data_IF_285402666733
#
_entry.id   IF_285402666733
#
_cell.length_a   1.000
_cell.length_b   1.000
_cell.length_c   1.000
_cell.angle_alpha   90.00
_cell.angle_beta   90.00
_cell.angle_gamma   90.00
#
_symmetry.space_group_name_H-M   'P 1'
#
loop_
_entity.id
_entity.type
_entity.pdbx_description
1 polymer ?
#
# COMPACT_ATOMS: atom_id res chain seq x y z
N UNK A 1 21.04 9.60 -0.57
CA UNK A 1 19.68 10.62 -0.08
C UNK A 1 18.24 10.10 0.44
N UNK A 2 17.84 10.21 -0.89
CA UNK A 2 16.14 10.05 -1.21
C UNK A 2 15.97 8.63 -0.43
N UNK A 3 16.87 7.50 -1.42
CA UNK A 3 17.17 5.63 -0.55
C UNK A 3 16.49 6.16 0.77
N UNK A 4 17.23 6.62 1.65
CA UNK A 4 17.11 6.22 3.40
C UNK A 4 16.54 7.22 3.41
N UNK A 5 15.71 8.36 3.44
CA UNK A 5 14.44 8.93 3.63
C UNK A 5 13.59 8.28 3.47
N UNK A 6 13.53 7.23 2.30
CA UNK A 6 11.85 6.44 1.93
C UNK A 6 12.26 5.40 2.90
N UNK A 7 13.56 4.34 3.06
CA UNK A 7 13.76 3.26 3.86
C UNK A 7 12.99 3.58 4.99
N UNK A 8 13.52 4.66 5.75
CA UNK A 8 13.18 5.13 7.10
C UNK A 8 11.66 5.62 7.05
N UNK A 9 10.79 6.11 6.13
CA UNK A 9 9.77 6.19 6.09
C UNK A 9 8.76 5.32 5.89
N UNK A 10 9.10 4.19 5.28
CA UNK A 10 8.43 2.76 4.63
C UNK A 10 8.96 1.28 6.06
N UNK A 11 9.65 1.64 6.80
CA UNK A 11 10.03 0.94 8.40
C UNK A 11 8.55 0.98 8.86
N UNK A 12 7.90 2.21 9.16
CA UNK A 12 6.55 2.49 9.71
C UNK A 12 5.13 1.72 9.19
N UNK A 13 5.53 1.49 8.22
CA UNK A 13 4.26 0.99 7.57
C UNK A 13 3.89 -0.62 7.72
N UNK A 14 4.97 -1.25 8.80
CA UNK A 14 4.95 -2.66 9.59
C UNK A 14 4.02 -2.11 10.84
N UNK A 15 4.59 -1.04 11.50
CA UNK A 15 3.27 -0.49 12.39
C UNK A 15 1.76 0.04 11.82
N UNK A 16 1.82 0.42 11.15
CA UNK A 16 0.63 1.17 10.82
C UNK A 16 -0.50 0.18 9.79
N UNK A 17 0.08 -1.09 9.59
CA UNK A 17 -0.62 -2.49 9.19
C UNK A 17 -1.28 -3.35 10.09
N UNK A 18 -0.01 -4.47 10.12
CA UNK A 18 -0.70 -5.25 11.36
C UNK A 18 -1.16 -5.53 12.73
N UNK A 19 -0.06 -4.51 13.26
CA UNK A 19 0.22 -4.09 14.64
C UNK A 19 -1.13 -3.31 15.01
N UNK A 20 -1.50 -1.72 13.86
CA UNK A 20 -2.10 -0.40 14.08
C UNK A 20 -3.81 -1.43 14.17
N UNK A 21 -3.89 -2.21 13.15
CA UNK A 21 -5.43 -3.19 13.19
C UNK A 21 -5.22 -3.71 14.57
N UNK A 22 -4.09 -4.35 14.93
CA UNK A 22 -4.47 -4.58 16.39
C UNK A 22 -5.01 -4.52 17.27
N UNK A 23 -4.21 -2.95 17.70
CA UNK A 23 -4.53 -1.88 18.28
C UNK A 23 -6.24 -1.42 18.40
N UNK A 24 -6.39 -1.54 17.05
CA UNK A 24 -8.40 -1.05 16.88
C UNK A 24 -8.81 -2.05 17.23
N UNK A 25 -8.64 -3.39 17.36
CA UNK A 25 -9.24 -4.60 17.60
C UNK A 25 -9.59 -4.84 18.98
N UNK A 26 -8.63 -4.27 19.49
CA UNK A 26 -8.17 -4.62 21.20
C UNK A 26 -9.34 -3.55 22.02
N UNK A 27 -9.39 -2.80 21.40
CA UNK A 27 -10.07 -1.57 22.27
C UNK A 27 -11.53 -1.49 21.30
N UNK A 28 -11.73 -2.00 20.70
CA UNK A 28 -13.07 -2.33 20.04
C UNK A 28 -13.77 -3.49 20.18
N UNK A 29 -13.87 -4.23 21.20
CA UNK A 29 -14.29 -5.11 21.35
C UNK A 29 -14.57 -6.63 20.25
N UNK A 30 -13.11 -6.62 19.76
CA UNK A 30 -12.93 -7.16 18.05
C UNK A 30 -13.52 -6.52 17.28
N UNK A 31 -14.08 -5.62 16.92
CA UNK A 31 -14.96 -5.36 15.67
C UNK A 31 -13.94 -4.08 15.15
N UNK A 32 -13.77 -4.26 13.92
CA UNK A 32 -13.26 -3.71 12.66
C UNK A 32 -13.70 -2.47 12.16
N UNK A 33 -14.85 -1.95 12.66
CA UNK A 33 -15.80 -0.91 11.81
C UNK A 33 -14.98 0.71 12.15
N UNK A 34 -14.49 0.63 13.13
CA UNK A 34 -13.22 2.18 12.98
C UNK A 34 -12.23 2.07 12.56
N UNK A 35 -11.45 0.47 12.59
CA UNK A 35 -10.49 0.63 10.91
C UNK A 35 -10.43 1.27 10.19
N UNK A 36 -11.99 0.24 9.60
CA UNK A 36 -12.58 0.56 7.88
C UNK A 36 -12.43 1.98 8.28
N UNK A 37 -13.00 3.02 9.40
CA UNK A 37 -13.32 4.35 8.59
C UNK A 37 -11.96 5.14 8.65
N UNK A 38 -10.98 4.64 9.34
CA UNK A 38 -9.76 5.25 9.68
C UNK A 38 -8.98 4.80 7.89
N UNK A 39 -9.06 3.92 7.54
CA UNK A 39 -8.77 4.41 6.17
C UNK A 39 -9.52 4.19 4.82
N UNK A 40 -11.24 4.15 5.52
CA UNK A 40 -11.81 5.24 4.38
C UNK A 40 -11.51 7.10 4.28
N UNK A 41 -10.86 7.24 5.34
CA UNK A 41 -10.63 8.90 5.51
C UNK A 41 -9.29 8.82 5.26
N UNK A 42 -8.27 7.77 5.02
CA UNK A 42 -7.25 7.84 4.78
C UNK A 42 -6.80 7.86 3.20
N UNK A 43 -7.56 6.77 2.69
CA UNK A 43 -7.45 7.26 0.93
C UNK A 43 -8.84 8.16 0.18
N UNK A 44 -9.45 8.24 1.04
CA UNK A 44 -10.41 9.51 0.36
C UNK A 44 -9.30 11.18 0.61
N UNK A 45 -8.71 11.36 1.92
CA UNK A 45 -7.93 12.76 1.87
C UNK A 45 -7.00 12.30 0.81
N UNK A 46 -6.65 11.25 1.19
CA UNK A 46 -5.23 11.23 -0.02
C UNK A 46 -5.38 11.11 -1.27
N UNK A 47 -6.44 11.06 -1.64
CA UNK A 47 -6.97 11.08 -2.85
C UNK A 47 -6.97 12.65 -3.69
N UNK A 48 -7.72 13.73 -2.80
CA UNK A 48 -8.27 14.52 -2.92
C UNK A 48 -7.07 15.46 -2.51
N UNK A 49 -5.97 15.12 -1.83
CA UNK A 49 -5.06 15.96 -1.27
C UNK A 49 -4.10 15.74 -2.51
N UNK A 50 -3.44 14.34 -2.60
CA UNK A 50 -3.14 14.30 -4.30
C UNK A 50 -3.29 15.10 -4.97
N UNK A 51 -4.56 15.35 -5.69
CA UNK A 51 -5.17 16.38 -6.77
C UNK A 51 -4.30 17.76 -6.46
N UNK A 52 -5.03 18.27 -5.52
CA UNK A 52 -4.68 19.29 -5.12
C UNK A 52 -3.11 20.01 -5.41
N UNK A 53 -2.09 18.69 -4.37
CA UNK A 53 -0.52 18.92 -4.25
C UNK A 53 -0.11 18.71 -5.90
N UNK A 54 -0.79 17.89 -6.70
CA UNK A 54 -0.02 17.23 -8.22
C UNK A 54 0.22 19.12 -8.45
N UNK A 55 -0.89 20.23 -8.42
CA UNK A 55 -0.60 21.67 -9.04
C UNK A 55 -0.12 22.54 -8.34
N UNK A 56 0.52 21.94 -7.00
CA UNK A 56 1.17 22.76 -6.32
C UNK A 56 2.44 22.22 -6.51
N UNK A 57 2.86 20.87 -6.72
CA UNK A 57 4.48 20.28 -6.60
C UNK A 57 5.04 20.54 -8.17
N UNK A 58 4.53 20.67 -8.84
CA UNK A 58 4.85 21.46 -10.52
C UNK A 58 5.11 22.74 -9.78
N UNK A 59 4.73 23.47 -9.34
CA UNK A 59 5.02 25.06 -9.21
C UNK A 59 6.17 25.54 -8.00
N UNK A 60 6.28 24.76 -7.00
CA UNK A 60 6.96 25.08 -6.12
C UNK A 60 7.92 23.98 -5.87
N UNK A 61 8.47 24.02 -4.78
CA UNK A 61 10.08 23.37 -4.20
C UNK A 61 9.35 22.32 -3.78
N UNK A 62 9.80 20.95 -3.93
CA UNK A 62 9.70 19.68 -3.78
C UNK A 62 9.94 19.02 -2.78
N UNK A 63 10.56 19.23 -2.21
CA UNK A 63 11.18 19.00 -0.56
C UNK A 63 10.65 19.55 0.11
N UNK A 64 9.91 20.88 0.06
CA UNK A 64 9.26 21.47 1.15
C UNK A 64 7.63 20.37 1.68
N UNK A 65 7.40 20.01 0.12
CA UNK A 65 6.06 19.25 0.16
C UNK A 65 6.26 17.95 1.01
N UNK A 66 7.41 17.41 0.23
CA UNK A 66 8.39 16.04 0.88
C UNK A 66 8.11 16.21 2.66
N UNK A 67 9.12 17.18 3.21
CA UNK A 67 8.61 17.80 4.65
C UNK A 67 7.70 17.77 4.83
N UNK A 68 6.81 18.21 4.67
CA UNK A 68 5.23 18.17 5.44
C UNK A 68 4.79 16.99 5.26
N UNK A 69 4.81 16.08 4.54
CA UNK A 69 4.78 14.70 4.55
C UNK A 69 5.08 14.13 5.69
N UNK A 70 6.39 14.20 6.08
CA UNK A 70 6.76 13.43 7.43
C UNK A 70 6.15 14.14 8.40
N UNK A 71 5.75 15.55 8.57
CA UNK A 71 5.32 16.43 9.49
C UNK A 71 4.56 15.46 10.13
N UNK A 72 3.35 15.78 8.79
CA UNK A 72 2.06 14.99 8.85
C UNK A 72 1.63 13.87 9.71
N UNK A 73 3.26 13.03 8.94
CA UNK A 73 3.20 11.53 9.40
C UNK A 73 3.52 12.21 11.49
N UNK A 74 4.57 12.42 11.96
CA UNK A 74 4.58 12.52 12.91
C UNK A 74 3.17 13.12 14.01
N UNK A 75 2.94 13.82 13.16
CA UNK A 75 1.42 14.51 14.11
C UNK A 75 0.15 13.15 13.93
N UNK A 76 0.43 12.73 12.49
CA UNK A 76 -0.21 11.30 13.02
C UNK A 76 -0.34 9.98 14.23
N UNK A 77 0.99 10.17 14.77
CA UNK A 77 1.55 9.66 15.48
C UNK A 77 1.72 9.56 16.67
N UNK A 78 1.71 11.48 16.76
CA UNK A 78 1.54 11.65 18.17
C UNK A 78 0.22 11.55 18.41
N UNK A 79 -0.54 11.97 17.81
CA UNK A 79 -2.20 11.72 17.90
C UNK A 79 -2.78 10.56 18.40
N UNK A 80 -1.60 9.17 18.12
CA UNK A 80 -1.96 7.97 18.48
C UNK A 80 -1.53 7.67 20.13
N UNK A 81 -0.44 8.78 20.40
CA UNK A 81 0.40 8.62 21.65
C UNK A 81 -0.86 9.80 22.65
N UNK A 82 -1.21 10.23 22.50
CA UNK A 82 -2.29 11.14 22.91
C UNK A 82 -3.38 10.90 23.42
N UNK A 83 -4.37 10.30 22.33
CA UNK A 83 -5.11 9.52 22.45
C UNK A 83 -5.49 8.21 23.18
N UNK A 84 -4.46 7.06 23.00
CA UNK A 84 -3.97 5.95 24.03
C UNK A 84 -5.22 5.26 23.53
N UNK A 85 -6.26 4.57 24.36
CA UNK A 85 -6.87 3.65 24.32
C UNK A 85 -8.18 4.02 23.70
N UNK A 86 -8.60 5.51 23.72
CA UNK A 86 -9.41 6.26 23.16
C UNK A 86 -9.92 6.58 21.49
N UNK A 87 -8.40 5.42 20.89
CA UNK A 87 -8.63 5.09 19.41
C UNK A 87 -9.77 5.41 18.50
N UNK A 88 -10.68 4.84 18.99
CA UNK A 88 -11.77 4.34 18.02
C UNK A 88 -12.73 5.79 18.00
N UNK A 89 -12.56 6.19 19.00
CA UNK A 89 -12.99 7.67 18.69
C UNK A 89 -12.80 8.83 17.87
N UNK A 90 -11.20 8.25 17.70
CA UNK A 90 -10.51 9.20 16.67
C UNK A 90 -9.64 9.53 15.66
N UNK A 91 -10.88 7.59 15.48
CA UNK A 91 -10.46 7.06 14.23
C UNK A 91 -10.61 7.70 12.62
N UNK A 92 -11.46 8.88 12.83
CA UNK A 92 -11.60 9.78 11.48
C UNK A 92 -10.20 10.34 11.59
N UNK A 93 -9.86 11.20 12.76
CA UNK A 93 -8.76 12.38 12.69
C UNK A 93 -7.65 11.69 12.23
N UNK A 94 -7.29 10.49 13.03
CA UNK A 94 -6.50 9.47 12.29
C UNK A 94 -6.26 9.49 10.96
N UNK A 95 -7.17 9.14 10.29
CA UNK A 95 -7.61 8.75 8.68
C UNK A 95 -6.88 9.95 8.08
N UNK A 96 -7.35 11.13 8.54
CA UNK A 96 -7.14 12.48 7.96
C UNK A 96 -5.54 12.49 7.94
N UNK A 97 -4.99 12.56 9.30
CA UNK A 97 -3.90 13.03 9.48
C UNK A 97 -2.46 11.72 8.60
N UNK A 98 -3.25 10.51 8.95
CA UNK A 98 -2.02 9.73 7.71
C UNK A 98 -2.67 9.77 6.30
N UNK A 99 -3.54 9.80 5.92
CA UNK A 99 -4.09 10.43 3.97
C UNK A 99 -3.07 11.63 3.28
N UNK A 100 -3.33 12.53 4.74
CA UNK A 100 -2.47 13.71 4.46
C UNK A 100 -0.98 13.65 3.86
N UNK A 101 -0.69 13.03 5.05
CA UNK A 101 0.86 12.29 5.33
C UNK A 101 1.12 11.54 3.88
N UNK A 102 0.55 10.39 3.58
CA UNK A 102 0.35 9.86 2.26
C UNK A 102 0.57 10.36 0.90
N UNK A 103 -0.53 11.56 0.76
CA UNK A 103 -0.38 12.25 -0.35
C UNK A 103 0.83 13.34 -0.62
N UNK A 104 1.30 13.61 0.93
CA UNK A 104 2.25 14.72 0.62
C UNK A 104 3.23 14.52 0.89
N UNK A 105 3.75 13.08 0.67
CA UNK A 105 5.02 12.59 1.05
C UNK A 105 4.77 11.24 -0.71
N UNK A 106 4.19 11.01 -0.82
CA UNK A 106 4.69 9.89 -1.74
C UNK A 106 4.48 10.36 -3.37
N UNK A 107 3.69 11.46 -3.73
CA UNK A 107 3.81 12.45 -4.81
C UNK A 107 4.67 13.02 -5.18
N UNK A 108 5.57 13.74 -4.09
CA UNK A 108 6.48 14.74 -4.73
C UNK A 108 7.99 13.48 -4.18
N UNK A 109 7.75 12.70 -3.76
CA UNK A 109 8.90 11.43 -3.58
C UNK A 109 9.00 11.09 -5.23
N UNK A 110 7.87 9.94 -5.51
CA UNK A 110 8.10 9.73 -7.09
C UNK A 110 8.20 10.56 -8.10
N UNK A 111 8.10 11.45 -7.78
CA UNK A 111 8.57 12.64 -8.78
C UNK A 111 9.97 12.54 -8.90
N UNK A 112 10.61 12.98 -7.59
CA UNK A 112 11.89 13.31 -7.23
C UNK A 112 12.76 11.91 -7.92
N UNK A 113 12.48 10.81 -7.41
CA UNK A 113 12.63 9.65 -7.85
C UNK A 113 12.91 9.42 -9.63
N UNK A 114 11.54 10.27 -10.10
CA UNK A 114 12.20 9.66 -11.30
C UNK A 114 13.07 11.01 -12.43
N UNK A 115 12.84 11.91 -11.31
CA UNK A 115 14.05 13.26 -12.10
C UNK A 115 15.46 13.03 -11.64
N UNK A 116 15.67 12.69 -10.47
CA UNK A 116 17.23 13.02 -9.90
C UNK A 116 17.78 11.93 -9.93
N UNK A 117 17.46 10.71 -10.37
CA UNK A 117 17.99 9.80 -10.43
C UNK A 117 17.94 9.25 -12.19
N UNK A 118 19.46 8.95 -12.33
CA UNK A 118 20.02 8.61 -14.09
C UNK A 118 19.20 7.00 -14.47
N UNK A 119 18.57 7.28 -15.60
CA UNK A 119 18.19 6.03 -16.15
C UNK A 119 19.29 4.84 -16.17
N UNK A 120 20.02 4.82 -16.26
CA UNK A 120 21.00 4.22 -15.58
C UNK A 120 21.24 3.10 -14.42
N UNK A 121 20.69 4.12 -13.12
CA UNK A 121 21.03 3.87 -11.58
C UNK A 121 19.76 3.57 -11.39
N UNK A 122 18.30 3.54 -12.36
CA UNK A 122 17.21 3.22 -11.61
C UNK A 122 16.92 2.06 -11.29
N UNK A 123 17.57 0.98 -11.97
CA UNK A 123 17.30 -0.91 -11.12
C UNK A 123 18.09 -1.07 -10.30
N UNK A 124 19.60 0.11 -9.66
CA UNK A 124 20.15 -0.65 -8.64
C UNK A 124 19.53 0.20 -7.57
N UNK A 125 18.90 1.85 -7.84
CA UNK A 125 18.25 2.08 -6.81
C UNK A 125 16.91 1.47 -6.34
N UNK A 126 16.16 0.89 -7.58
CA UNK A 126 15.01 -0.10 -6.91
C UNK A 126 15.41 -1.13 -5.96
N UNK A 127 16.67 -1.71 -6.58
CA UNK A 127 16.82 -2.77 -6.44
C UNK A 127 17.34 -2.94 -4.62
N UNK A 128 18.51 -1.85 -4.63
CA UNK A 128 18.53 -1.67 -2.75
C UNK A 128 17.30 -0.75 -1.93
N UNK A 129 16.31 0.02 -2.78
CA UNK A 129 15.32 -0.05 -2.06
C UNK A 129 14.34 -0.93 -1.62
N UNK A 130 14.45 -2.00 -2.43
CA UNK A 130 13.95 -3.03 -2.18
C UNK A 130 14.28 -4.10 -0.86
N UNK A 131 15.65 -4.25 -1.36
CA UNK A 131 16.39 -5.03 -0.40
C UNK A 131 16.69 -4.60 1.27
N UNK A 132 16.45 -3.58 1.52
CA UNK A 132 16.75 -2.34 2.80
C UNK A 132 15.51 -2.84 3.09
N UNK A 133 14.37 -2.04 2.32
CA UNK A 133 12.76 -2.18 3.05
C UNK A 133 12.54 -3.42 3.07
N UNK A 134 12.75 -4.61 2.53
CA UNK A 134 12.47 -5.71 3.29
C UNK A 134 13.06 -6.70 4.10
N UNK A 135 14.87 -6.20 4.66
CA UNK A 135 15.14 -6.62 6.03
C UNK A 135 14.04 -5.72 6.89
N UNK A 136 13.97 -4.45 6.90
CA UNK A 136 12.90 -3.59 8.19
C UNK A 136 11.72 -4.49 8.09
N UNK A 137 11.16 -4.84 6.98
CA UNK A 137 9.98 -5.37 7.15
C UNK A 137 9.66 -6.77 7.85
N UNK A 138 11.00 -7.26 7.84
CA UNK A 138 11.21 -9.02 8.44
C UNK A 138 11.53 -7.76 10.22
N UNK A 139 12.55 -7.26 10.43
CA UNK A 139 13.14 -7.35 11.64
C UNK A 139 12.40 -6.09 12.95
N UNK A 140 11.84 -5.47 11.83
CA UNK A 140 10.57 -4.32 12.34
C UNK A 140 9.29 -5.48 13.15
N UNK A 141 8.90 -6.32 12.81
CA UNK A 141 7.56 -6.58 13.35
C UNK A 141 8.19 -7.55 15.01
N UNK A 142 9.47 -7.94 14.40
CA UNK A 142 10.23 -8.93 15.99
C UNK A 142 10.40 -7.48 17.20
N UNK A 143 10.94 -6.63 16.35
CA UNK A 143 11.55 -5.25 17.53
C UNK A 143 10.15 -5.17 17.80
N UNK A 144 8.85 -5.10 17.46
CA UNK A 144 7.56 -4.04 17.85
C UNK A 144 6.84 -5.44 18.71
N UNK A 145 6.78 -6.86 18.43
CA UNK A 145 6.24 -7.77 19.08
C UNK A 145 6.66 -7.87 20.48
N UNK A 146 8.20 -7.65 20.13
CA UNK A 146 9.11 -7.58 21.76
C UNK A 146 8.70 -5.80 22.60
N UNK A 147 8.70 -5.17 22.62
CA UNK A 147 8.38 -4.32 22.93
C UNK A 147 7.19 -3.77 23.50
N UNK A 148 5.92 -4.83 22.67
CA UNK A 148 4.85 -4.78 22.83
C UNK A 148 4.80 -6.17 23.91
N UNK A 149 5.38 -6.87 24.34
CA UNK A 149 5.58 -7.44 25.65
C UNK A 149 5.46 -7.00 27.22
N UNK A 150 6.37 -5.93 26.99
CA UNK A 150 6.58 -5.34 28.09
C UNK A 150 6.44 -3.70 27.95
N UNK A 151 5.67 -3.15 27.24
CA UNK A 151 5.30 -1.80 26.90
C UNK A 151 3.78 -2.09 26.29
N UNK A 152 3.62 -0.20 25.86
CA UNK A 152 2.38 -0.71 25.27
C UNK A 152 2.53 0.42 23.91
N UNK A 153 1.05 0.35 22.48
CA UNK A 153 1.34 0.40 21.93
C UNK A 153 2.27 2.51 21.70
N UNK A 154 1.98 2.85 22.54
CA UNK A 154 2.09 4.54 22.75
C UNK A 154 3.86 4.36 22.92
N UNK A 155 3.81 3.51 22.85
CA UNK A 155 5.67 3.54 23.18
C UNK A 155 6.08 3.05 21.83
N UNK A 156 5.72 2.42 21.35
CA UNK A 156 5.76 1.72 19.70
C UNK A 156 5.56 3.30 18.54
N UNK A 157 4.15 3.45 19.00
CA UNK A 157 4.35 5.09 18.15
C UNK A 157 5.61 6.12 18.79
N UNK A 158 6.01 6.45 19.87
CA UNK A 158 7.32 7.13 20.54
C UNK A 158 8.27 6.80 19.79
N UNK A 159 8.28 5.53 19.53
CA UNK A 159 9.95 4.93 18.52
C UNK A 159 10.15 5.69 17.42
N UNK A 160 8.94 5.35 16.55
CA UNK A 160 8.38 5.64 15.56
C UNK A 160 8.44 7.20 15.28
N UNK A 161 7.93 8.10 16.29
CA UNK A 161 8.15 9.57 16.27
C UNK A 161 9.39 9.95 16.04
N UNK A 162 10.51 9.14 17.00
CA UNK A 162 11.76 9.51 17.13
C UNK A 162 12.50 9.35 15.37
N UNK A 163 12.18 7.99 15.05
CA UNK A 163 12.65 7.30 13.77
C UNK A 163 12.28 8.36 12.72
N UNK A 164 11.20 8.75 12.56
CA UNK A 164 10.74 10.41 11.66
C UNK A 164 10.78 11.55 12.12
N UNK A 165 11.29 11.64 12.99
CA UNK A 165 12.11 13.24 13.21
C UNK A 165 13.88 13.36 12.98
N UNK A 166 13.98 12.06 12.76
CA UNK A 166 15.76 12.34 12.51
C UNK A 166 15.27 11.87 10.99
N UNK A 167 14.43 11.17 10.48
CA UNK A 167 14.04 11.59 8.75
C UNK A 167 13.91 12.68 8.55
N UNK A 168 13.10 13.48 9.28
CA UNK A 168 12.67 14.97 8.39
C UNK A 168 13.94 16.05 9.14
N UNK A 169 15.12 15.56 10.27
CA UNK A 169 16.26 16.00 10.08
C UNK A 169 17.07 15.90 8.66
N UNK A 170 16.86 14.52 8.21
CA UNK A 170 18.13 14.46 7.13
C UNK A 170 16.95 14.80 5.45
N UNK A 171 16.02 15.61 5.90
CA UNK A 171 15.59 15.95 4.43
C UNK A 171 16.00 17.82 4.04
N UNK A 172 16.77 18.05 5.43
CA UNK A 172 17.47 19.24 4.94
C UNK A 172 18.89 19.33 4.75
N UNK A 173 19.20 18.02 5.06
CA UNK A 173 20.98 17.92 4.38
C UNK A 173 20.67 17.46 2.96
N UNK A 174 19.29 17.50 1.89
CA UNK A 174 18.93 17.50 0.65
C UNK A 174 18.53 18.54 -0.16
N UNK A 175 19.01 19.24 -1.31
CA UNK A 175 18.46 20.68 -1.61
C UNK A 175 18.53 20.17 -2.88
N UNK A 176 16.92 19.55 -3.26
CA UNK A 176 16.57 19.43 -5.05
C UNK A 176 16.37 20.98 -5.78
N UNK A 177 17.07 20.99 -7.03
CA UNK A 177 17.39 22.31 -7.77
C UNK A 177 15.85 21.68 -8.35
N UNK A 178 15.08 22.25 -8.51
CA UNK A 178 13.32 22.05 -9.28
C UNK A 178 13.53 22.53 -10.61
N UNK A 179 13.78 21.84 -11.81
CA UNK A 179 13.48 22.07 -12.63
C UNK A 179 12.14 22.81 -13.05
N UNK A 180 11.80 23.71 -14.07
CA UNK A 180 10.86 24.21 -14.00
C UNK A 180 10.21 23.47 -15.13
N UNK A 181 8.94 22.60 -14.32
CA UNK A 181 8.37 22.07 -15.64
C UNK A 181 6.89 22.17 -16.35
N UNK A 182 6.12 22.12 -17.24
CA UNK A 182 4.83 22.54 -17.62
C UNK A 182 4.08 22.65 -16.75
N UNK A 183 2.86 23.42 -16.00
CA UNK A 183 1.85 23.31 -15.90
C UNK A 183 1.46 21.90 -15.74
N UNK A 184 0.39 21.51 -13.98
CA UNK A 184 -0.33 20.41 -14.30
C UNK A 184 -1.45 20.35 -14.97
N UNK A 185 -1.73 19.33 -16.23
CA UNK A 185 -3.03 19.09 -16.43
C UNK A 185 -3.43 17.87 -17.27
N UNK A 186 -4.16 17.25 -16.70
CA UNK A 186 -5.02 16.06 -16.70
C UNK A 186 -5.41 16.08 -17.94
N UNK A 187 -6.10 17.26 -18.83
CA UNK A 187 -6.93 17.05 -19.55
C UNK A 187 -6.31 17.09 -20.71
N UNK A 188 -4.25 17.52 -20.82
CA UNK A 188 -3.54 17.66 -21.64
C UNK A 188 -3.36 16.23 -21.60
N UNK A 189 -2.70 15.25 -19.76
CA UNK A 189 -2.33 13.81 -20.15
C UNK A 189 -3.38 12.43 -21.46
N UNK A 190 -4.67 13.25 -20.82
CA UNK A 190 -5.62 12.71 -21.98
C UNK A 190 -5.89 12.89 -23.41
N UNK A 191 -5.82 14.00 -23.79
CA UNK A 191 -5.34 14.41 -25.10
C UNK A 191 -4.36 13.90 -25.97
N UNK A 192 -3.05 13.70 -25.02
CA UNK A 192 -2.10 12.96 -25.24
C UNK A 192 -2.15 11.46 -25.76
N UNK A 193 -3.05 10.93 -24.81
CA UNK A 193 -3.57 9.48 -24.89
C UNK A 193 -4.01 9.05 -26.04
N UNK A 194 -5.09 9.85 -26.35
CA UNK A 194 -6.12 9.53 -27.21
C UNK A 194 -5.39 9.67 -28.52
N UNK A 195 -4.27 10.87 -28.84
CA UNK A 195 -3.25 10.56 -29.90
C UNK A 195 -2.66 10.13 -30.24
N UNK A 196 -1.91 9.38 -29.29
CA UNK A 196 -0.89 8.10 -29.36
C UNK A 196 -1.90 6.80 -29.40
N UNK A 197 -3.43 6.74 -29.67
CA UNK A 197 -4.01 5.85 -29.47
C UNK A 197 -3.90 4.46 -28.39
N UNK A 198 -3.66 5.24 -27.28
CA UNK A 198 -3.87 4.20 -26.24
C UNK A 198 -4.72 3.97 -25.22
N UNK A 199 -6.09 4.57 -25.57
CA UNK A 199 -7.44 4.84 -24.79
C UNK A 199 -7.43 3.36 -24.40
N UNK A 200 -7.79 2.54 -25.06
CA UNK A 200 -7.40 1.05 -24.37
C UNK A 200 -6.90 0.69 -23.03
N UNK A 201 -5.75 0.92 -23.48
CA UNK A 201 -4.32 0.23 -22.64
C UNK A 201 -4.69 0.84 -21.35
N UNK A 202 -4.75 2.67 -21.48
CA UNK A 202 -5.46 3.59 -20.03
C UNK A 202 -6.35 3.09 -19.48
N UNK A 203 -7.66 2.94 -20.13
CA UNK A 203 -8.85 1.92 -19.81
C UNK A 203 -8.63 0.84 -18.80
N UNK A 204 -8.07 -0.25 -19.23
CA UNK A 204 -7.42 -1.24 -18.86
C UNK A 204 -6.61 -1.37 -17.63
N UNK A 205 -5.39 -0.19 -18.03
CA UNK A 205 -4.68 -0.27 -16.71
C UNK A 205 -5.61 0.83 -15.47
N UNK A 206 -6.84 1.61 -15.76
CA UNK A 206 -7.30 2.01 -14.61
C UNK A 206 -8.17 1.38 -13.84
N UNK A 207 -8.95 0.03 -14.95
CA UNK A 207 -9.59 -0.63 -13.66
C UNK A 207 -8.72 -1.67 -13.35
N UNK A 208 -7.53 -2.17 -13.55
CA UNK A 208 -6.64 -2.82 -12.49
C UNK A 208 -6.22 -2.36 -11.54
N UNK A 209 -6.13 -1.16 -11.64
CA UNK A 209 -5.76 -0.46 -10.71
C UNK A 209 -6.40 -0.17 -9.29
N UNK A 210 -8.04 -0.17 -9.71
CA UNK A 210 -9.19 -0.13 -9.13
C UNK A 210 -9.22 -1.63 -8.59
N UNK A 211 -9.20 -2.61 -9.00
CA UNK A 211 -9.24 -3.87 -8.68
C UNK A 211 -8.04 -4.16 -7.69
N UNK A 212 -6.79 -3.67 -7.99
CA UNK A 212 -5.79 -4.02 -7.04
C UNK A 212 -5.85 -3.63 -5.85
N UNK A 213 -6.29 -1.97 -5.98
CA UNK A 213 -6.64 -1.38 -4.52
C UNK A 213 -8.10 -2.20 -3.55
N UNK A 214 -8.62 -2.62 -4.62
CA UNK A 214 -10.09 -3.41 -4.42
C UNK A 214 -9.44 -4.62 -3.09
N UNK A 215 -8.63 -5.75 -3.71
CA UNK A 215 -7.96 -6.74 -3.25
C UNK A 215 -6.75 -6.77 -2.97
N UNK A 216 -5.76 -6.73 -3.42
CA UNK A 216 -4.26 -6.72 -3.53
C UNK A 216 -3.93 -6.05 -2.54
N UNK A 217 -3.60 -4.45 -2.75
CA UNK A 217 -2.43 -3.45 -2.40
C UNK A 217 -3.25 -2.70 -1.28
N UNK A 218 -2.96 -3.12 0.08
CA UNK A 218 -3.75 -1.45 1.22
C UNK A 218 -5.17 -2.08 1.37
N UNK A 219 -6.11 -2.99 0.51
CA UNK A 219 -7.01 -3.04 0.47
C UNK A 219 -7.90 -3.97 1.74
N UNK A 220 -9.07 -3.77 2.27
CA UNK A 220 -9.40 -4.59 3.47
C UNK A 220 -9.56 -6.21 3.64
N UNK A 221 -8.93 -6.49 2.69
CA UNK A 221 -8.65 -7.61 2.13
C UNK A 221 -7.39 -8.64 3.41
N UNK A 222 -6.57 -7.42 3.48
CA UNK A 222 -5.35 -7.47 4.22
C UNK A 222 -5.60 -7.51 5.25
N UNK A 223 -6.31 -6.65 5.73
CA UNK A 223 -7.11 -6.19 7.19
C UNK A 223 -8.07 -7.41 7.88
N UNK A 224 -8.74 -8.56 6.71
CA UNK A 224 -9.83 -8.93 7.30
C UNK A 224 -8.72 -10.37 7.73
N UNK A 225 -7.73 -10.48 6.61
CA UNK A 225 -7.14 -11.91 7.02
C UNK A 225 -6.25 -11.37 8.73
N UNK A 226 -5.57 -10.19 8.53
CA UNK A 226 -4.91 -9.61 9.77
C UNK A 226 -5.73 -10.03 11.11
N UNK A 227 -7.19 -9.74 11.23
CA UNK A 227 -8.22 -9.83 11.79
C UNK A 227 -8.22 -11.56 12.42
N UNK A 228 -8.00 -12.34 11.39
CA UNK A 228 -8.25 -13.38 12.18
C UNK A 228 -7.06 -13.73 12.27
N UNK A 229 -5.96 -13.38 12.13
CA UNK A 229 -4.30 -13.75 12.80
C UNK A 229 -4.58 -13.44 13.80
N UNK A 230 -4.77 -11.97 14.60
CA UNK A 230 -4.61 -11.63 15.79
C UNK A 230 -5.90 -12.23 16.75
N UNK A 231 -7.19 -12.48 16.26
CA UNK A 231 -7.63 -13.33 17.03
C UNK A 231 -7.31 -15.12 17.39
N UNK A 232 -6.20 -15.43 16.21
CA UNK A 232 -5.85 -16.67 16.46
C UNK A 232 -4.76 -17.21 17.92
N UNK A 233 -3.97 -15.75 17.51
CA UNK A 233 -2.41 -15.88 17.93
C UNK A 233 -2.85 -15.32 19.81
N UNK A 234 -3.94 -13.92 20.13
CA UNK A 234 -3.94 -13.49 20.88
C UNK A 234 -2.65 -12.99 21.79
N UNK A 235 -1.47 -12.69 21.31
CA UNK A 235 -0.55 -12.24 21.70
C UNK A 235 -0.12 -11.41 20.42
N UNK A 236 0.86 -10.50 20.79
CA UNK A 236 1.40 -9.13 19.69
C UNK A 236 2.58 -9.91 19.26
N UNK A 237 3.63 -10.17 20.05
CA UNK A 237 4.59 -11.11 19.60
C UNK A 237 4.83 -11.90 18.74
N UNK A 238 3.27 -13.37 19.04
CA UNK A 238 3.28 -14.11 18.09
C UNK A 238 3.02 -13.33 16.52
N UNK A 239 1.73 -12.61 16.84
CA UNK A 239 1.78 -11.78 15.63
C UNK A 239 3.02 -11.13 14.66
N UNK A 240 3.87 -10.41 15.76
CA UNK A 240 5.20 -10.18 15.36
C UNK A 240 6.32 -10.97 14.44
N UNK A 241 6.13 -12.08 15.21
CA UNK A 241 6.59 -13.82 14.77
C UNK A 241 5.91 -13.97 13.09
N UNK A 242 4.76 -14.47 12.97
CA UNK A 242 4.25 -14.85 12.04
C UNK A 242 4.26 -13.42 11.12
N UNK A 243 4.22 -12.13 10.90
CA UNK A 243 4.11 -11.02 10.07
C UNK A 243 5.74 -11.18 9.23
N UNK A 244 6.87 -11.13 10.47
CA UNK A 244 8.27 -11.42 9.68
C UNK A 244 8.28 -12.44 8.80
N UNK A 245 7.54 -14.06 9.47
CA UNK A 245 8.15 -15.53 8.76
C UNK A 245 7.34 -14.60 7.36
N UNK A 246 6.03 -14.54 7.29
CA UNK A 246 5.50 -14.47 6.44
C UNK A 246 6.05 -13.34 5.39
N UNK A 247 6.51 -12.13 5.94
CA UNK A 247 7.72 -11.41 4.69
C UNK A 247 8.52 -11.69 4.15
N UNK A 248 9.36 -12.60 5.18
CA UNK A 248 10.24 -13.10 4.59
C UNK A 248 10.38 -14.09 3.47
N UNK A 249 9.07 -14.97 3.34
CA UNK A 249 8.66 -15.81 2.52
C UNK A 249 8.01 -15.16 1.34
N UNK A 250 7.35 -13.65 1.21
CA UNK A 250 7.51 -13.02 0.09
C UNK A 250 8.64 -12.29 -0.43
N UNK A 251 9.61 -11.96 0.26
CA UNK A 251 11.05 -11.93 -0.43
C UNK A 251 11.49 -12.88 -0.73
N UNK A 252 11.61 -14.21 -0.57
CA UNK A 252 12.20 -15.02 -1.41
C UNK A 252 11.60 -15.20 -2.97
N UNK A 253 9.87 -15.35 -2.79
CA UNK A 253 9.02 -15.68 -3.80
C UNK A 253 9.41 -14.56 -4.63
N UNK A 254 8.92 -13.27 -4.36
CA UNK A 254 9.05 -11.90 -5.25
C UNK A 254 10.49 -11.96 -6.02
N UNK A 255 11.98 -12.27 -5.53
CA UNK A 255 13.21 -12.32 -5.75
C UNK A 255 13.47 -13.78 -6.68
N UNK A 256 12.60 -14.86 -6.72
CA UNK A 256 12.46 -16.09 -7.77
C UNK A 256 11.85 -15.72 -9.19
N UNK A 257 10.93 -15.10 -8.47
CA UNK A 257 9.67 -14.30 -10.11
C UNK A 257 10.77 -13.31 -10.33
N UNK A 258 11.64 -12.90 -9.89
CA UNK A 258 12.24 -11.91 -10.58
C UNK A 258 13.40 -11.85 -11.52
N UNK A 259 13.85 -13.14 -11.03
CA UNK A 259 14.78 -14.17 -11.97
C UNK A 259 14.46 -15.22 -12.76
N UNK A 260 13.68 -15.52 -12.20
CA UNK A 260 12.97 -16.99 -13.37
C UNK A 260 11.58 -16.30 -13.75
N UNK A 261 11.25 -15.28 -13.76
CA UNK A 261 9.72 -14.71 -14.39
C UNK A 261 9.99 -14.24 -16.11
N UNK A 262 9.51 -15.43 -16.85
CA UNK A 262 9.27 -14.78 -18.21
C UNK A 262 7.96 -13.79 -18.41
N UNK A 263 8.20 -12.65 -19.13
CA UNK A 263 7.35 -12.03 -19.49
C UNK A 263 6.46 -12.40 -20.83
N UNK A 264 6.42 -13.46 -21.46
CA UNK A 264 5.68 -14.59 -22.16
C UNK A 264 4.90 -15.02 -21.32
N UNK A 265 5.35 -15.65 -20.19
CA UNK A 265 4.01 -16.22 -19.42
C UNK A 265 3.67 -15.47 -18.29
N UNK A 266 3.39 -14.09 -18.15
CA UNK A 266 2.88 -13.29 -17.28
C UNK A 266 1.48 -13.95 -17.15
N UNK A 267 0.60 -14.05 -17.81
CA UNK A 267 -0.85 -14.41 -18.05
C UNK A 267 -1.15 -15.35 -17.75
N UNK A 268 -0.24 -16.36 -17.68
CA UNK A 268 0.16 -17.77 -17.43
C UNK A 268 0.15 -18.00 -15.66
N UNK A 269 0.95 -16.65 -15.20
CA UNK A 269 1.53 -17.04 -13.68
C UNK A 269 0.16 -16.50 -12.96
N UNK A 270 -0.44 -15.65 -13.28
CA UNK A 270 -1.71 -14.36 -12.83
C UNK A 270 -2.66 -15.70 -13.07
N UNK A 271 -2.89 -16.43 -13.93
CA UNK A 271 -3.85 -17.08 -13.91
C UNK A 271 -3.68 -18.66 -12.60
N UNK A 272 -2.38 -19.01 -12.76
CA UNK A 272 -2.03 -19.88 -11.63
C UNK A 272 -2.07 -19.19 -10.41
N UNK A 273 -1.75 -17.94 -9.86
CA UNK A 273 -1.67 -17.30 -8.80
C UNK A 273 -3.74 -17.34 -8.74
N UNK A 274 -4.15 -16.85 -9.25
CA UNK A 274 -5.82 -16.51 -9.02
C UNK A 274 -6.35 -18.09 -8.56
N UNK A 275 -6.57 -19.13 -9.61
CA UNK A 275 -6.56 -20.39 -9.25
C UNK A 275 -6.41 -20.66 -8.04
N UNK A 276 -4.89 -20.89 -7.39
CA UNK A 276 -4.54 -20.88 -5.98
C UNK A 276 -4.89 -20.18 -5.02
N UNK A 277 -5.02 -19.32 -5.25
CA UNK A 277 -6.22 -18.12 -3.72
C UNK A 277 -7.52 -18.73 -3.82
N UNK A 278 -8.08 -19.04 -5.11
CA UNK A 278 -9.67 -19.30 -5.28
C UNK A 278 -9.68 -20.96 -4.56
N UNK A 279 -8.89 -21.51 -4.74
CA UNK A 279 -8.67 -23.02 -4.09
C UNK A 279 -8.58 -22.82 -2.56
N UNK A 280 -7.68 -22.04 -2.40
CA UNK A 280 -7.70 -21.79 -0.23
C UNK A 280 -8.29 -21.27 -0.11
N UNK A 281 -9.36 -20.30 -0.70
CA UNK A 281 -10.17 -19.71 0.16
C UNK A 281 -11.76 -21.01 0.02
N UNK A 282 -11.42 -22.28 -1.05
CA UNK A 282 -12.54 -23.06 -0.41
C UNK A 282 -11.98 -23.62 0.42
N UNK A 283 -10.86 -24.00 0.64
CA UNK A 283 -10.16 -24.97 1.75
C UNK A 283 -10.64 -24.07 3.46
N UNK A 284 -10.30 -22.94 3.16
CA UNK A 284 -10.55 -21.91 4.66
C UNK A 284 -12.22 -21.89 4.46
N UNK A 285 -12.90 -21.98 3.77
CA UNK A 285 -14.76 -21.47 4.22
C UNK A 285 -15.19 -22.95 4.71
N UNK A 286 -14.19 -24.32 4.01
CA UNK A 286 -14.97 -25.52 4.38
C UNK A 286 -14.55 -25.81 6.07
N UNK A 287 -13.53 -25.54 6.51
CA UNK A 287 -12.43 -25.61 7.66
C UNK A 287 -12.07 -24.28 8.48
N UNK A 288 -12.69 -23.55 8.70
CA UNK A 288 -12.10 -22.20 9.64
C UNK A 288 -11.11 -22.29 10.83
N UNK A 289 -10.08 -23.26 10.42
CA UNK A 289 -9.45 -23.70 11.72
C UNK A 289 -8.04 -22.79 11.29
N UNK A 290 -6.96 -22.72 12.72
CA UNK A 290 -6.12 -21.61 12.95
C UNK A 290 -4.58 -22.15 11.44
N UNK A 291 -4.77 -23.64 10.93
CA UNK A 291 -3.86 -24.06 9.80
C UNK A 291 -4.64 -23.68 8.68
N UNK A 292 -5.94 -23.63 8.20
CA UNK A 292 -6.31 -23.35 7.13
C UNK A 292 -6.48 -21.68 7.02
N UNK A 293 -6.31 -20.46 8.21
CA UNK A 293 -6.15 -19.72 8.17
C UNK A 293 -4.95 -19.40 7.53
N UNK A 294 -3.76 -19.86 8.32
CA UNK A 294 -2.52 -20.09 7.95
C UNK A 294 -1.88 -20.17 6.40
N UNK A 295 -2.38 -21.32 6.31
CA UNK A 295 -2.27 -21.59 4.61
C UNK A 295 -2.86 -20.66 3.38
N UNK A 296 -4.01 -20.28 4.30
CA UNK A 296 -4.82 -19.16 3.07
C UNK A 296 -3.86 -17.86 2.63
N UNK A 297 -3.31 -17.34 4.16
CA UNK A 297 -2.96 -16.39 3.96
C UNK A 297 -1.33 -16.31 3.28
N UNK A 298 -0.90 -17.33 3.63
CA UNK A 298 0.69 -18.12 3.01
C UNK A 298 0.27 -17.86 0.96
N UNK A 299 -0.48 -18.80 0.99
CA UNK A 299 -0.87 -18.42 -0.66
C UNK A 299 -1.73 -17.20 -0.85
N UNK A 300 -2.22 -16.26 -0.31
CA UNK A 300 -2.86 -15.21 -0.54
C UNK A 300 -1.42 -14.39 -0.55
N UNK A 301 -0.52 -14.12 0.08
CA UNK A 301 0.84 -13.30 0.38
C UNK A 301 1.56 -13.62 -1.13
N UNK A 302 2.01 -14.83 -0.99
CA UNK A 302 2.85 -15.28 -2.47
C UNK A 302 1.72 -14.84 -4.02
N UNK A 303 0.38 -15.47 -4.22
CA UNK A 303 -0.11 -15.01 -4.87
C UNK A 303 -0.36 -13.74 -5.55
N UNK A 304 -0.35 -13.06 -4.44
CA UNK A 304 -0.84 -11.44 -4.80
C UNK A 304 0.06 -10.40 -4.89
N UNK A 305 1.71 -11.01 -4.33
CA UNK A 305 2.63 -10.12 -5.24
C UNK A 305 3.15 -10.55 -6.19
N UNK A 306 3.22 -11.79 -6.95
CA UNK A 306 3.31 -12.15 -7.97
C UNK A 306 2.69 -11.18 -8.79
N UNK A 307 0.99 -11.33 -8.92
CA UNK A 307 0.13 -10.60 -9.88
C UNK A 307 0.83 -9.14 -9.53
N UNK A 308 0.93 -8.40 -8.22
CA UNK A 308 1.11 -7.22 -8.16
C UNK A 308 2.26 -6.86 -9.01
N UNK A 309 3.11 -7.33 -8.74
CA UNK A 309 4.46 -7.29 -9.95
C UNK A 309 4.46 -7.39 -10.91
N UNK A 310 3.59 -8.06 -11.64
CA UNK A 310 2.96 -8.67 -13.45
C UNK A 310 2.70 -6.40 -13.60
N UNK A 311 1.86 -5.93 -12.66
CA UNK A 311 0.96 -4.97 -13.36
C UNK A 311 1.72 -3.41 -12.87
N UNK A 312 2.30 -3.53 -11.88
CA UNK A 312 3.60 -2.52 -11.62
C UNK A 312 4.84 -2.98 -12.77
N UNK A 313 5.18 -3.66 -13.64
CA UNK A 313 5.85 -4.14 -14.61
C UNK A 313 5.18 -3.20 -15.72
N UNK A 314 3.85 -3.76 -15.69
CA UNK A 314 3.20 -3.06 -17.19
C UNK A 314 2.82 -1.55 -16.82
N UNK A 315 2.91 -0.90 -15.77
CA UNK A 315 2.75 0.44 -15.30
C UNK A 315 4.16 0.97 -15.75
N UNK A 316 5.19 0.27 -15.59
CA UNK A 316 6.38 1.01 -15.89
C UNK A 316 6.56 1.13 -17.19
N UNK A 317 5.91 0.18 -18.07
CA UNK A 317 6.04 -0.03 -19.21
C UNK A 317 5.78 1.43 -20.20
N UNK A 318 4.05 1.69 -19.77
CA UNK A 318 3.21 2.72 -20.22
C UNK A 318 3.73 3.89 -19.44
N UNK A 319 4.68 4.53 -18.31
CA UNK A 319 5.67 5.23 -18.06
C UNK A 319 6.39 5.51 -19.13
N UNK A 320 7.28 4.88 -19.98
CA UNK A 320 8.32 4.72 -20.39
C UNK A 320 7.86 5.16 -21.88
N UNK A 321 6.94 5.63 -22.09
CA UNK A 321 6.43 5.93 -23.89
C UNK A 321 7.02 7.65 -23.46
N UNK A 322 7.71 8.06 -24.42
CA UNK A 322 8.00 9.28 -24.69
C UNK A 322 7.67 10.31 -24.27
N UNK A 323 6.39 10.66 -25.04
CA UNK A 323 5.37 11.47 -24.96
C UNK A 323 4.70 11.63 -23.66
N UNK A 324 4.86 10.75 -23.11
CA UNK A 324 4.04 10.49 -21.57
C UNK A 324 5.13 10.72 -20.18
N UNK A 325 5.99 10.50 -20.74
CA UNK A 325 7.82 10.64 -19.59
C UNK A 325 8.48 12.07 -19.48
N UNK A 326 8.04 12.94 -20.81
CA UNK A 326 8.92 14.19 -20.95
C UNK A 326 8.11 15.30 -20.47
N UNK A 327 6.23 14.61 -20.30
CA UNK A 327 5.86 15.97 -20.55
C UNK A 327 4.18 15.82 -19.02
N UNK A 328 4.35 14.49 -19.04
CA UNK A 328 2.96 14.03 -18.06
C UNK A 328 3.30 13.47 -17.14
N UNK A 329 4.61 12.60 -16.54
CA UNK A 329 4.62 11.72 -15.49
C UNK A 329 3.85 12.13 -14.40
N UNK A 330 3.48 13.09 -14.00
CA UNK A 330 3.47 13.31 -12.47
C UNK A 330 1.48 12.98 -12.77
N UNK A 331 0.95 13.36 -13.92
CA UNK A 331 -0.41 13.56 -14.12
C UNK A 331 -0.98 11.29 -14.31
N UNK A 332 0.09 11.25 -14.91
CA UNK A 332 0.40 9.53 -14.77
C UNK A 332 -0.02 9.01 -13.22
N UNK A 333 1.32 9.52 -12.61
CA UNK A 333 1.45 8.82 -11.29
C UNK A 333 0.26 9.40 -10.63
N UNK A 334 -0.55 10.57 -10.32
CA UNK A 334 -1.68 11.14 -10.02
C UNK A 334 -3.26 10.28 -10.31
N UNK A 335 -3.10 9.38 -11.74
CA UNK A 335 -4.44 8.92 -12.15
C UNK A 335 -4.23 7.34 -11.33
N UNK A 336 -3.00 6.88 -11.27
CA UNK A 336 -2.66 5.16 -10.55
C UNK A 336 -3.27 5.50 -9.23
N UNK A 337 -2.47 6.91 -8.35
CA UNK A 337 -3.15 6.28 -7.02
C UNK A 337 -4.67 6.89 -6.98
N UNK A 338 -5.23 7.61 -7.67
CA UNK A 338 -6.77 8.31 -7.46
C UNK A 338 -7.31 6.89 -7.76
N UNK A 339 -7.18 5.67 -8.93
CA UNK A 339 -7.35 5.08 -9.28
C UNK A 339 -7.63 3.58 -7.91
N UNK A 340 -6.39 3.74 -7.55
CA UNK A 340 -5.80 2.26 -6.67
C UNK A 340 -6.87 3.09 -5.22
N UNK A 341 -6.73 4.47 -4.64
CA UNK A 341 -7.55 4.87 -3.43
C UNK A 341 -9.00 4.74 -3.88
N UNK A 342 -9.48 4.65 -5.42
CA UNK A 342 -11.01 4.39 -5.18
C UNK A 342 -11.12 3.22 -4.83
N UNK A 343 -10.49 2.31 -5.61
CA UNK A 343 -10.68 0.51 -5.26
C UNK A 343 -10.21 0.21 -3.36
N UNK A 344 -9.13 1.33 -3.17
CA UNK A 344 -9.07 0.86 -1.52
C UNK A 344 -10.40 1.66 -0.95
N UNK A 345 -10.73 2.71 -1.09
CA UNK A 345 -11.91 2.94 -0.33
C UNK A 345 -13.50 2.27 -0.52
N UNK A 346 -13.73 1.53 -1.51
CA UNK A 346 -14.87 0.71 -2.07
C UNK A 346 -14.48 -0.74 -1.24
N UNK A 347 -13.28 -1.06 -1.21
CA UNK A 347 -13.18 -2.19 0.02
C UNK A 347 -13.33 -2.02 1.19
N UNK A 348 -12.67 -1.02 1.96
CA UNK A 348 -13.24 -0.42 2.96
C UNK A 348 -14.66 -0.10 3.32
N UNK A 349 -15.44 0.63 2.73
CA UNK A 349 -16.78 0.62 2.89
C UNK A 349 -17.28 -0.48 2.59
N UNK A 350 -17.30 -1.63 1.66
CA UNK A 350 -17.70 -2.78 1.89
C UNK A 350 -17.19 -3.71 3.18
N UNK A 351 -16.17 -3.47 4.09
CA UNK A 351 -15.77 -4.23 5.44
C UNK A 351 -16.46 -3.30 6.13
N UNK A 352 -16.87 -1.93 6.52
CA UNK A 352 -17.18 -1.07 7.39
C UNK A 352 -19.22 -0.78 7.65
N UNK A 353 -19.69 -1.83 6.45
CA UNK A 353 -21.08 -1.71 6.44
C UNK A 353 -20.99 -3.28 6.86
N UNK A 354 -20.20 -4.49 6.17
CA UNK A 354 -20.43 -5.88 7.13
C UNK A 354 -20.06 -5.77 8.42
N UNK A 355 -19.20 -5.00 9.36
CA UNK A 355 -19.46 -4.28 10.60
C UNK A 355 -21.04 -4.41 11.54
N UNK A 356 -21.72 -3.79 10.72
CA UNK A 356 -22.85 -3.82 11.71
C UNK A 356 -23.85 -4.90 11.57
N UNK A 357 -23.59 -5.81 10.63
CA UNK A 357 -24.11 -7.05 10.38
C UNK A 357 -23.62 -8.17 11.35
N UNK A 358 -23.85 -9.72 11.11
CA UNK A 358 -23.39 -10.88 11.96
C UNK A 358 -22.19 -10.93 11.35
N UNK A 359 -21.19 -10.28 12.32
CA UNK A 359 -19.21 -10.40 11.96
C UNK A 359 -19.14 -11.62 12.04
N UNK A 360 -19.65 -13.04 12.12
CA UNK A 360 -18.70 -14.14 11.48
C UNK A 360 -18.85 -14.42 10.48
N UNK A 361 -20.08 -14.29 9.88
CA UNK A 361 -20.87 -14.81 8.74
C UNK A 361 -20.43 -14.19 7.32
N UNK A 362 -20.85 -12.37 7.55
CA UNK A 362 -20.45 -11.90 6.63
C UNK A 362 -19.07 -11.37 5.99
N UNK A 363 -17.80 -11.48 7.32
CA UNK A 363 -16.54 -11.58 7.00
C UNK A 363 -16.47 -12.70 5.95
N UNK A 364 -16.59 -13.76 5.97
CA UNK A 364 -16.69 -14.85 5.27
C UNK A 364 -17.00 -14.50 3.44
N UNK A 365 -18.06 -13.95 3.42
CA UNK A 365 -18.81 -13.79 2.05
C UNK A 365 -18.08 -12.54 1.30
N UNK A 366 -17.22 -11.30 2.43
CA UNK A 366 -16.22 -10.74 1.72
C UNK A 366 -15.22 -11.34 1.04
N UNK A 367 -14.29 -12.29 2.20
CA UNK A 367 -13.49 -12.55 1.16
C UNK A 367 -13.41 -13.63 0.14
N UNK A 368 -15.03 -14.06 -0.34
CA UNK A 368 -15.26 -14.66 -1.44
C UNK A 368 -15.35 -13.42 -2.54
N UNK A 369 -15.69 -12.48 -1.75
CA UNK A 369 -16.19 -10.97 -3.05
C UNK A 369 -14.89 -10.66 -3.41
N UNK A 370 -13.91 -10.51 -2.16
CA UNK A 370 -12.65 -10.40 -2.78
C UNK A 370 -11.90 -10.93 -3.28
N UNK A 371 -11.96 -12.30 -3.46
CA UNK A 371 -11.36 -13.65 -4.06
C UNK A 371 -11.63 -13.43 -5.12
N UNK A 372 -12.91 -13.44 -6.26
CA UNK A 372 -13.51 -13.32 -6.83
C UNK A 372 -13.25 -11.99 -8.34
N UNK A 373 -12.70 -11.14 -7.38
CA UNK A 373 -12.23 -10.00 -8.07
C UNK A 373 -10.85 -10.37 -8.81
N UNK A 374 -10.01 -11.34 -8.24
CA UNK A 374 -8.34 -11.70 -8.96
C UNK A 374 -9.11 -12.12 -10.26
N UNK A 375 -10.40 -12.54 -10.73
CA UNK A 375 -10.59 -13.24 -11.84
C UNK A 375 -10.53 -12.24 -12.73
N UNK A 376 -11.39 -11.09 -12.10
CA UNK A 376 -11.37 -9.65 -13.12
C UNK A 376 -10.04 -9.16 -13.43
N UNK A 377 -8.92 -9.52 -12.40
CA UNK A 377 -7.60 -8.64 -12.67
C UNK A 377 -7.33 -9.64 -13.74
N UNK A 378 -7.16 -10.94 -13.91
CA UNK A 378 -6.41 -12.31 -14.62
C UNK A 378 -7.33 -11.49 -15.92
N UNK A 379 -8.61 -11.38 -16.12
CA UNK A 379 -9.20 -11.02 -17.86
C UNK A 379 -9.19 -9.66 -18.03
N UNK A 380 -8.83 -8.55 -16.63
CA UNK A 380 -8.28 -7.09 -17.59
C UNK A 380 -7.13 -7.37 -17.78
N UNK A 381 -5.75 -7.65 -17.29
CA UNK A 381 -4.75 -7.72 -17.26
C UNK A 381 -4.38 -8.35 -18.84
N UNK A 382 -5.30 -9.72 -19.22
CA UNK A 382 -5.44 -10.28 -20.36
C UNK A 382 -5.47 -9.63 -21.89
N UNK A 383 -6.33 -8.67 -21.61
CA UNK A 383 -7.01 -7.68 -22.40
C UNK A 383 -5.94 -6.06 -22.64
N UNK A 384 -5.15 -6.04 -21.65
CA UNK A 384 -4.43 -5.16 -21.26
C UNK A 384 -2.94 -5.35 -22.12
N UNK A 385 -3.06 -6.58 -22.32
CA UNK A 385 -1.29 -7.32 -22.85
C UNK A 385 -1.58 -7.23 -24.17
N UNK A 386 -3.19 -7.56 -24.81
CA UNK A 386 -3.17 -7.56 -25.87
C UNK A 386 -3.44 -6.24 -27.11
#
# INVERSE_FOLDING_TARGET
MLLIIDVIKSSQIVFTGPFLLAFFIKNNLNNIYSYALYNIYSFVVCSVISFIYSYYIKKKNKMKSLRMGILFNILFLFIIVIVKDNIIVYSVLLGIFYGLSLATYYMPFNYLVSNEIRETHLNLWFGLKLSISNILQVVFPLIIGIILVYYDYTSVALLFIFIQFINFILTFTFDCKSKKTNNFSYRALKKCIHKEGLDKHFRYASLLDILIGFSVRAGAMEAIITLYIVKLFKTDFKLGVFTSIFTLLNIITSYIFAHKGNKKDYIKYMTVSGLLIFFSIIIFLLSSNKVTIIFYNLIYLICSSIMFLIIQISHIELSKIKSIKNNYQLELMFEREFYLSIGRVLSYLLLFFSSFLNHGIYLKYLIIIYSASFILIIRYNKKYME
#
